data_IF_578662824660
#
_entry.id   IF_578662824660
#
_cell.length_a   1.000
_cell.length_b   1.000
_cell.length_c   1.000
_cell.angle_alpha   90.00
_cell.angle_beta   90.00
_cell.angle_gamma   90.00
#
_symmetry.space_group_name_H-M   'P 1'
#
loop_
_entity.id
_entity.type
_entity.pdbx_description
1 polymer ?
#
# COMPACT_ATOMS: atom_id res chain seq x y z
N UNK A 1 -25.63 -25.10 18.82
CA UNK A 1 -24.71 -24.01 19.49
C UNK A 1 -25.90 -22.91 20.41
N UNK A 2 -26.56 -22.86 21.67
CA UNK A 2 -27.43 -21.75 22.13
C UNK A 2 -26.64 -20.70 21.90
N UNK A 3 -27.28 -19.54 21.36
CA UNK A 3 -27.18 -18.37 21.22
C UNK A 3 -26.56 -17.65 22.32
N UNK A 4 -27.52 -18.34 23.45
CA UNK A 4 -26.78 -17.87 25.25
C UNK A 4 -25.63 -17.99 25.55
N UNK A 5 -25.06 -19.04 25.36
CA UNK A 5 -23.34 -19.36 25.60
C UNK A 5 -23.05 -18.77 24.49
N UNK A 6 -22.87 -18.23 23.52
CA UNK A 6 -21.73 -17.68 23.19
C UNK A 6 -21.63 -16.33 22.98
N UNK A 7 -23.48 -15.61 23.80
CA UNK A 7 -23.46 -14.47 24.33
C UNK A 7 -22.47 -13.98 25.45
N UNK A 8 -22.98 -14.93 26.53
CA UNK A 8 -21.97 -15.54 27.99
C UNK A 8 -20.31 -15.29 27.79
N UNK A 9 -19.79 -16.24 26.35
CA UNK A 9 -18.60 -16.36 26.06
C UNK A 9 -17.82 -15.06 25.74
N UNK A 10 -18.47 -14.19 25.33
CA UNK A 10 -18.53 -12.90 24.35
C UNK A 10 -18.35 -11.98 25.38
N UNK A 11 -19.21 -12.10 26.71
CA UNK A 11 -19.41 -11.04 28.15
C UNK A 11 -17.86 -11.54 28.47
N UNK A 12 -18.27 -13.15 28.74
CA UNK A 12 -16.75 -13.55 29.96
C UNK A 12 -15.16 -12.56 29.08
N UNK A 13 -15.34 -12.70 27.70
CA UNK A 13 -14.00 -12.50 27.10
C UNK A 13 -14.15 -11.09 27.16
N UNK A 14 -15.12 -9.90 27.31
CA UNK A 14 -14.94 -8.83 27.34
C UNK A 14 -14.70 -8.28 29.01
N UNK A 15 -15.41 -9.34 29.74
CA UNK A 15 -14.62 -8.73 31.35
C UNK A 15 -13.04 -9.13 31.52
N UNK A 16 -12.90 -10.45 30.64
CA UNK A 16 -11.31 -10.54 31.08
C UNK A 16 -10.59 -9.91 30.30
N UNK A 17 -10.87 -9.08 29.19
CA UNK A 17 -10.22 -8.00 28.44
C UNK A 17 -9.93 -6.45 29.14
N UNK A 18 -11.07 -6.30 30.27
CA UNK A 18 -11.49 -5.22 30.23
C UNK A 18 -10.39 -5.12 32.48
N UNK A 19 -10.10 -6.51 32.72
CA UNK A 19 -9.39 -7.05 33.34
C UNK A 19 -7.90 -7.00 33.33
N UNK A 20 -7.90 -7.19 31.78
CA UNK A 20 -6.10 -7.53 31.84
C UNK A 20 -6.24 -5.89 31.21
N UNK A 21 -6.74 -5.21 30.95
CA UNK A 21 -6.58 -3.69 30.91
C UNK A 21 -6.04 -2.89 32.23
N UNK A 22 -7.03 -3.43 33.32
CA UNK A 22 -6.67 -2.71 34.27
C UNK A 22 -5.30 -2.98 35.16
N UNK A 23 -5.08 -4.38 35.32
CA UNK A 23 -4.18 -4.96 35.16
C UNK A 23 -2.93 -4.16 35.07
N UNK A 24 -2.81 -4.35 33.33
CA UNK A 24 -1.62 -3.53 32.56
C UNK A 24 -1.49 -2.35 33.14
N UNK A 25 -2.67 -1.24 32.82
CA UNK A 25 -2.67 -0.06 33.80
C UNK A 25 -2.10 0.11 35.07
N UNK A 26 -2.49 -0.59 36.02
CA UNK A 26 -1.74 -0.95 37.34
C UNK A 26 -0.62 -1.13 37.17
N UNK A 27 0.27 -2.35 36.43
CA UNK A 27 1.67 -2.44 36.32
C UNK A 27 2.14 -1.34 35.62
N UNK A 28 1.45 -0.28 34.48
CA UNK A 28 2.30 0.31 34.06
C UNK A 28 2.25 1.67 35.28
N UNK A 29 1.16 2.02 35.87
CA UNK A 29 1.31 2.81 37.27
C UNK A 29 2.46 2.75 38.36
N UNK A 30 2.75 1.02 38.27
CA UNK A 30 3.51 0.95 39.32
C UNK A 30 5.01 1.32 38.76
N UNK A 31 5.51 -0.01 37.48
CA UNK A 31 6.76 1.03 36.83
C UNK A 31 7.01 2.15 36.42
N UNK A 32 6.10 3.03 36.38
CA UNK A 32 5.92 4.64 35.86
C UNK A 32 6.47 5.37 37.53
N UNK A 33 5.54 5.26 38.21
CA UNK A 33 6.17 5.93 39.90
C UNK A 33 7.99 4.69 39.91
N UNK A 34 8.06 4.06 39.77
CA UNK A 34 9.80 3.26 40.23
C UNK A 34 10.90 3.73 39.22
N UNK A 35 10.76 3.81 37.71
CA UNK A 35 11.59 3.83 37.16
C UNK A 35 11.43 5.02 35.98
N UNK A 36 10.97 6.24 36.49
CA UNK A 36 10.62 6.99 35.56
C UNK A 36 10.57 6.81 34.38
N UNK A 37 9.77 5.80 33.87
CA UNK A 37 9.49 5.46 32.65
C UNK A 37 8.77 6.32 31.67
N UNK A 38 8.34 7.79 32.15
CA UNK A 38 7.67 8.37 31.48
C UNK A 38 8.25 8.70 29.99
N UNK A 39 9.34 9.06 30.51
CA UNK A 39 9.92 9.57 28.54
C UNK A 39 10.27 8.30 28.04
N UNK A 40 9.93 7.08 28.43
CA UNK A 40 9.93 6.23 27.52
C UNK A 40 8.86 5.70 27.06
N UNK A 41 8.07 5.71 27.66
CA UNK A 41 6.40 5.50 27.48
C UNK A 41 5.95 6.43 26.04
N UNK A 42 6.22 8.06 26.14
CA UNK A 42 6.38 8.96 25.52
C UNK A 42 6.96 8.98 24.35
N UNK A 43 8.50 8.43 24.43
CA UNK A 43 8.82 7.83 23.23
C UNK A 43 8.22 6.59 22.74
N UNK A 44 7.84 5.51 23.15
CA UNK A 44 7.66 4.45 22.63
C UNK A 44 6.18 4.15 21.73
N UNK A 45 5.21 5.29 21.36
CA UNK A 45 3.91 5.31 21.11
C UNK A 45 3.05 4.19 21.42
N UNK A 46 3.39 3.32 22.60
CA UNK A 46 2.14 2.50 22.86
C UNK A 46 0.74 2.96 23.03
N UNK A 47 0.79 3.96 23.41
CA UNK A 47 -0.43 4.39 23.75
C UNK A 47 -1.19 4.87 22.49
N UNK A 48 -0.71 5.44 21.40
CA UNK A 48 -0.78 5.77 20.05
C UNK A 48 -1.03 4.66 19.26
N UNK A 49 -0.80 3.68 19.67
CA UNK A 49 -0.96 2.42 19.26
C UNK A 49 -2.32 1.72 19.79
N UNK A 50 -2.98 1.82 20.60
CA UNK A 50 -3.95 1.63 21.53
C UNK A 50 -4.56 2.43 20.83
N UNK A 51 -4.74 3.61 21.26
CA UNK A 51 -6.02 4.17 20.25
C UNK A 51 -6.09 4.17 18.77
N UNK A 52 -5.12 3.70 18.14
CA UNK A 52 -5.33 3.46 16.93
C UNK A 52 -6.13 1.85 16.37
N UNK A 53 -5.62 0.77 17.33
CA UNK A 53 -6.27 -0.51 17.86
C UNK A 53 -7.80 -0.37 18.18
N UNK A 54 -8.07 0.67 19.22
CA UNK A 54 -9.54 1.14 19.05
C UNK A 54 -10.27 1.50 18.09
N UNK A 55 -9.89 2.15 16.91
CA UNK A 55 -10.16 3.30 15.89
C UNK A 55 -10.79 2.01 15.02
N UNK A 56 -9.37 1.29 14.99
CA UNK A 56 -9.80 -0.49 13.69
C UNK A 56 -10.53 -0.88 14.14
N UNK A 57 -10.79 -1.45 15.71
CA UNK A 57 -11.99 -2.27 15.86
C UNK A 57 -13.55 -1.37 16.03
N UNK A 58 -13.36 -0.18 15.99
CA UNK A 58 -14.41 0.86 15.94
C UNK A 58 -15.03 0.73 14.47
N UNK A 59 -14.05 0.91 13.65
CA UNK A 59 -14.54 0.98 12.19
C UNK A 59 -15.22 -0.14 11.49
N UNK A 60 -14.00 -1.64 11.83
CA UNK A 60 -15.11 -2.85 11.50
C UNK A 60 -16.12 -3.30 12.61
N UNK A 61 -16.41 -2.69 13.53
CA UNK A 61 -17.71 -2.99 14.42
C UNK A 61 -18.97 -1.99 13.32
N UNK A 62 -18.71 -0.44 13.46
CA UNK A 62 -19.51 0.30 13.07
C UNK A 62 -20.33 -0.25 11.25
N UNK A 63 -19.20 -0.63 10.43
CA UNK A 63 -19.47 -0.98 9.13
C UNK A 63 -21.13 -1.74 8.97
N UNK A 64 -21.80 -1.78 9.59
CA UNK A 64 -23.28 -2.11 10.19
C UNK A 64 -24.12 -1.14 10.68
N UNK A 65 -23.80 0.47 10.61
CA UNK A 65 -24.75 0.94 11.47
C UNK A 65 -24.32 2.24 10.54
N UNK A 66 -25.76 1.79 9.36
CA UNK A 66 -25.25 3.74 8.37
C UNK A 66 -26.67 4.19 8.87
N UNK A 67 -26.34 5.60 9.08
CA UNK A 67 -27.21 6.73 8.50
C UNK A 67 -27.54 6.81 7.06
N UNK A 68 -29.16 7.06 7.26
CA UNK A 68 -29.36 6.96 5.58
C UNK A 68 -29.30 8.37 4.93
N UNK A 69 -27.49 8.22 4.10
CA UNK A 69 -27.36 9.38 3.32
C UNK A 69 -27.02 9.45 2.37
N UNK A 70 -27.81 10.44 1.58
CA UNK A 70 -28.09 10.71 0.41
C UNK A 70 -26.75 11.47 -0.58
N UNK A 71 -26.09 10.32 -1.27
CA UNK A 71 -24.52 10.50 -2.12
C UNK A 71 -25.27 10.94 -3.27
N UNK A 72 -25.26 12.30 -4.32
CA UNK A 72 -25.20 12.86 -5.03
C UNK A 72 -23.84 12.80 -6.04
N UNK A 73 -24.16 12.47 -7.17
CA UNK A 73 -22.60 12.36 -8.46
C UNK A 73 -22.43 14.03 -8.10
N UNK A 74 -20.69 14.02 -8.06
CA UNK A 74 -20.35 14.96 -7.87
C UNK A 74 -19.36 15.42 -9.22
N UNK A 75 -19.43 16.71 -10.32
CA UNK A 75 -19.39 16.99 -11.52
C UNK A 75 -17.68 17.01 -11.34
N UNK A 76 -17.24 17.94 -10.53
CA UNK A 76 -15.82 18.58 -10.20
C UNK A 76 -15.47 17.89 -8.89
N UNK A 77 -15.30 16.65 -8.97
CA UNK A 77 -14.90 15.96 -7.49
C UNK A 77 -13.09 16.38 -7.34
N UNK A 78 -13.14 17.00 -5.77
CA UNK A 78 -11.61 16.86 -5.82
C UNK A 78 -10.50 15.82 -5.47
N UNK A 79 -11.30 14.40 -4.82
CA UNK A 79 -10.74 13.39 -5.01
C UNK A 79 -11.03 12.29 -5.61
N UNK A 80 -10.48 11.67 -6.31
CA UNK A 80 -11.16 10.28 -7.21
C UNK A 80 -10.51 9.05 -6.28
N UNK A 81 -11.48 8.45 -5.70
CA UNK A 81 -10.97 7.12 -5.22
C UNK A 81 -10.94 5.92 -6.00
N UNK A 82 -9.62 4.88 -6.50
CA UNK A 82 -9.75 4.22 -7.91
C UNK A 82 -9.31 2.69 -7.13
N UNK A 83 -10.02 2.04 -7.42
CA UNK A 83 -10.08 0.12 -6.54
C UNK A 83 -10.28 -0.50 -7.75
N UNK A 84 -8.97 -0.84 -8.45
CA UNK A 84 -9.47 -2.47 -9.09
C UNK A 84 -9.94 -3.32 -8.12
N UNK A 85 -10.42 -4.42 -8.55
CA UNK A 85 -11.40 -5.22 -7.91
C UNK A 85 -11.35 -6.63 -8.93
N UNK A 86 -10.77 -7.85 -8.00
CA UNK A 86 -11.19 -9.02 -8.52
C UNK A 86 -11.32 -10.25 -7.14
N UNK A 87 -12.58 -10.92 -7.28
CA UNK A 87 -12.82 -11.63 -6.40
C UNK A 87 -13.09 -11.34 -5.28
N UNK A 88 -13.57 -10.38 -4.54
CA UNK A 88 -13.48 -9.32 -3.14
C UNK A 88 -15.26 -9.56 -2.79
N UNK A 89 -15.92 -10.08 -3.39
CA UNK A 89 -17.47 -10.89 -2.32
C UNK A 89 -17.29 -10.45 -0.94
N UNK A 90 -16.47 -11.29 -0.09
CA UNK A 90 -16.19 -10.83 1.49
C UNK A 90 -15.81 -9.76 1.82
N UNK A 91 -15.11 -8.84 1.15
CA UNK A 91 -14.64 -7.67 1.64
C UNK A 91 -15.00 -6.18 1.17
N UNK A 92 -15.57 -6.67 0.42
CA UNK A 92 -16.10 -5.09 -1.16
C UNK A 92 -17.23 -4.16 -0.23
N UNK A 93 -17.93 -4.78 0.37
CA UNK A 93 -19.32 -4.03 1.14
C UNK A 93 -18.18 -3.57 1.99
N UNK A 94 -17.66 -3.78 3.09
CA UNK A 94 -17.38 -3.29 4.35
C UNK A 94 -16.40 -1.63 3.50
N UNK A 95 -15.65 -2.26 2.41
CA UNK A 95 -14.36 -1.13 1.98
C UNK A 95 -15.47 -0.03 1.46
N UNK A 96 -16.29 -0.37 0.79
CA UNK A 96 -17.55 0.65 0.15
C UNK A 96 -17.95 1.46 1.32
N UNK A 97 -18.39 0.94 2.41
CA UNK A 97 -18.96 1.32 3.32
C UNK A 97 -17.73 2.31 4.35
N UNK A 98 -16.48 1.71 4.45
CA UNK A 98 -15.71 2.34 4.83
C UNK A 98 -15.12 3.99 3.89
N UNK A 99 -16.33 4.19 3.31
CA UNK A 99 -15.95 5.10 2.19
C UNK A 99 -17.04 6.23 2.11
N UNK A 100 -18.02 5.07 2.25
CA UNK A 100 -19.45 6.29 2.62
C UNK A 100 -19.67 6.82 4.18
N UNK A 101 -18.98 6.27 5.17
CA UNK A 101 -18.54 7.09 6.65
C UNK A 101 -17.85 8.27 6.47
N UNK A 102 -17.00 8.62 5.17
CA UNK A 102 -16.41 9.54 5.06
C UNK A 102 -16.81 10.84 5.22
N UNK A 103 -16.59 11.62 6.44
CA UNK A 103 -17.22 13.15 6.72
C UNK A 103 -16.85 14.11 5.44
N UNK A 104 -15.87 13.33 4.09
CA UNK A 104 -15.92 14.47 3.54
C UNK A 104 -16.64 13.66 1.81
N UNK A 105 -17.56 14.73 1.06
CA UNK A 105 -18.21 14.40 0.11
C UNK A 105 -17.93 14.94 -1.42
N UNK A 106 -16.76 15.42 -1.37
CA UNK A 106 -16.34 16.23 -3.14
C UNK A 106 -15.39 15.13 -3.54
N UNK A 107 -16.19 13.75 -3.68
CA UNK A 107 -15.45 12.48 -4.16
C UNK A 107 -15.74 11.96 -5.47
N UNK A 108 -15.19 11.19 -6.45
CA UNK A 108 -16.45 10.43 -7.15
C UNK A 108 -14.93 8.82 -6.25
N UNK A 109 -15.92 7.56 -6.74
CA UNK A 109 -15.47 6.16 -6.16
C UNK A 109 -15.34 5.54 -7.50
N UNK A 110 -14.27 5.31 -8.38
CA UNK A 110 -13.77 4.45 -9.75
C UNK A 110 -13.35 3.24 -9.44
N UNK A 111 -14.66 2.15 -9.29
CA UNK A 111 -14.08 1.18 -9.31
C UNK A 111 -14.29 0.08 -10.58
N UNK A 112 -13.14 -0.41 -10.72
CA UNK A 112 -12.22 -1.35 -12.08
C UNK A 112 -12.59 -2.67 -11.88
N UNK A 113 -13.59 -3.61 -11.85
CA UNK A 113 -14.11 -4.90 -12.17
C UNK A 113 -12.73 -5.73 -13.30
N UNK A 114 -11.78 -6.52 -12.56
CA UNK A 114 -11.17 -7.15 -13.39
C UNK A 114 -11.75 -8.47 -13.99
N UNK A 115 -12.50 -8.94 -14.34
CA UNK A 115 -13.66 -9.83 -14.37
C UNK A 115 -13.95 -10.68 -13.20
N UNK A 116 -14.15 -10.63 -12.49
CA UNK A 116 -14.64 -11.23 -11.16
C UNK A 116 -16.16 -12.09 -11.51
N UNK A 117 -15.90 -13.23 -11.12
CA UNK A 117 -16.72 -14.19 -11.05
C UNK A 117 -17.57 -14.98 -9.85
N UNK A 118 -17.16 -13.90 -8.89
CA UNK A 118 -18.04 -14.17 -7.78
C UNK A 118 -19.25 -13.20 -7.21
N UNK A 119 -19.87 -12.64 -6.10
CA UNK A 119 -20.80 -11.96 -6.21
C UNK A 119 -20.20 -10.65 -5.68
N UNK A 120 -19.16 -9.97 -6.27
CA UNK A 120 -18.68 -8.98 -6.17
C UNK A 120 -19.25 -7.69 -6.76
N UNK A 121 -19.35 -8.03 -8.05
CA UNK A 121 -20.33 -6.99 -9.18
C UNK A 121 -21.49 -6.76 -8.33
N UNK A 122 -22.01 -7.69 -8.23
CA UNK A 122 -23.91 -7.56 -7.61
C UNK A 122 -23.76 -6.96 -6.59
N UNK A 123 -22.80 -6.88 -5.38
CA UNK A 123 -22.71 -6.09 -3.92
C UNK A 123 -22.33 -4.80 -4.47
N UNK A 124 -21.42 -4.37 -5.57
CA UNK A 124 -21.14 -3.44 -6.29
C UNK A 124 -22.00 -2.33 -6.93
N UNK A 125 -22.51 -3.53 -7.46
CA UNK A 125 -24.34 -2.50 -7.80
C UNK A 125 -25.34 -2.75 -7.06
N UNK A 126 -25.25 -2.92 -5.93
CA UNK A 126 -26.25 -2.40 -4.99
C UNK A 126 -26.07 -1.87 -4.37
N UNK A 127 -25.09 -1.26 -4.05
CA UNK A 127 -24.64 -0.14 -3.30
C UNK A 127 -24.61 0.96 -4.46
N UNK A 128 -24.50 0.76 -5.43
CA UNK A 128 -24.18 1.78 -6.44
C UNK A 128 -25.48 3.01 -6.92
N UNK A 129 -26.99 2.12 -6.57
CA UNK A 129 -27.81 2.70 -6.48
C UNK A 129 -28.16 3.42 -5.24
N UNK A 130 -27.51 2.72 -4.12
CA UNK A 130 -27.34 3.96 -2.72
C UNK A 130 -26.36 5.21 -3.11
N UNK A 131 -25.11 4.82 -3.87
CA UNK A 131 -24.28 5.74 -3.68
C UNK A 131 -24.20 6.17 -5.46
N UNK A 132 -24.29 7.19 -5.57
CA UNK A 132 -24.31 8.06 -7.13
C UNK A 132 -22.28 8.64 -7.41
N UNK A 133 -21.89 8.50 -6.60
CA UNK A 133 -20.35 8.80 -6.54
C UNK A 133 -19.63 7.66 -7.11
N UNK A 134 -20.36 6.15 -7.38
CA UNK A 134 -19.63 5.45 -7.68
C UNK A 134 -19.92 5.47 -9.11
N UNK A 135 -18.69 4.73 -10.20
CA UNK A 135 -18.94 4.84 -11.42
C UNK A 135 -17.61 3.26 -11.32
N UNK A 136 -18.55 2.04 -12.17
CA UNK A 136 -18.22 0.99 -12.11
C UNK A 136 -17.57 0.83 -13.50
N UNK A 137 -16.29 0.51 -14.02
CA UNK A 137 -15.95 -0.18 -15.14
C UNK A 137 -16.24 -1.56 -14.74
N UNK A 138 -16.36 -2.52 -15.81
CA UNK A 138 -16.48 -3.75 -16.29
C UNK A 138 -15.09 -4.86 -17.25
N UNK A 139 -14.37 -4.90 -16.74
CA UNK A 139 -13.20 -5.45 -17.88
C UNK A 139 -14.37 -7.09 -18.65
N UNK A 140 -13.56 -6.87 -20.01
CA UNK A 140 -13.83 -7.93 -20.82
C UNK A 140 -13.02 -8.99 -20.52
N UNK A 141 -11.58 -8.84 -20.29
CA UNK A 141 -10.60 -10.11 -19.44
C UNK A 141 -10.10 -9.54 -18.91
N UNK A 142 -9.37 -10.37 -17.56
CA UNK A 142 -8.39 -9.95 -16.59
C UNK A 142 -7.12 -8.81 -17.33
N UNK A 143 -7.26 -7.91 -16.83
CA UNK A 143 -5.72 -6.83 -17.58
C UNK A 143 -4.57 -6.52 -16.45
N UNK A 144 -4.83 -7.03 -15.27
CA UNK A 144 -4.18 -6.87 -13.49
C UNK A 144 -4.14 -5.75 -12.82
N UNK A 145 -3.74 -5.56 -11.84
CA UNK A 145 -3.75 -4.49 -10.80
C UNK A 145 -2.92 -3.31 -11.85
N UNK A 146 -1.69 -2.87 -12.64
CA UNK A 146 -1.23 -1.95 -12.90
C UNK A 146 -2.29 -1.41 -13.99
N UNK A 147 -3.22 -2.33 -15.00
CA UNK A 147 -3.36 -1.93 -16.42
C UNK A 147 -4.71 -0.87 -15.15
N UNK A 148 -5.47 -1.61 -14.63
CA UNK A 148 -6.68 -1.07 -13.94
C UNK A 148 -7.10 0.48 -13.31
N UNK A 149 -5.19 0.28 -12.73
CA UNK A 149 -4.81 1.35 -11.51
C UNK A 149 -4.83 2.49 -12.74
N UNK A 150 -4.22 2.48 -14.27
CA UNK A 150 -3.99 3.36 -15.39
C UNK A 150 -5.18 4.02 -15.78
N UNK A 151 -6.61 3.04 -15.66
CA UNK A 151 -7.67 3.13 -16.42
C UNK A 151 -8.71 4.19 -15.40
N UNK A 152 -8.20 3.49 -14.28
CA UNK A 152 -8.92 4.63 -13.33
C UNK A 152 -8.87 6.03 -12.76
N UNK A 153 -7.11 6.19 -13.48
CA UNK A 153 -6.79 7.72 -13.40
C UNK A 153 -6.80 8.52 -14.82
N UNK A 154 -7.10 7.58 -15.43
CA UNK A 154 -7.43 8.17 -17.29
C UNK A 154 -8.98 9.07 -16.82
N UNK A 155 -9.67 8.04 -16.61
CA UNK A 155 -11.29 8.04 -16.55
C UNK A 155 -11.46 9.23 -15.52
N UNK A 156 -10.78 9.06 -13.91
CA UNK A 156 -10.97 10.35 -12.97
C UNK A 156 -11.26 11.49 -13.43
N UNK A 157 -12.06 12.73 -12.83
CA UNK A 157 -12.20 14.25 -12.51
C UNK A 157 -11.40 14.83 -11.51
N UNK A 158 -10.86 14.04 -10.61
CA UNK A 158 -10.99 14.66 -9.40
C UNK A 158 -9.26 15.05 -9.90
N UNK A 159 -9.15 16.54 -8.50
CA UNK A 159 -7.50 16.92 -8.65
C UNK A 159 -6.43 15.84 -8.44
N UNK A 160 -7.01 15.06 -7.38
CA UNK A 160 -6.19 14.29 -6.72
C UNK A 160 -6.73 12.65 -6.74
N UNK A 161 -5.70 11.83 -6.73
CA UNK A 161 -5.61 10.62 -6.97
C UNK A 161 -5.67 10.02 -5.19
N UNK A 162 -6.34 9.13 -5.13
CA UNK A 162 -6.31 7.60 -4.51
C UNK A 162 -6.65 6.86 -4.70
N UNK A 163 -5.43 5.42 -4.12
CA UNK A 163 -5.45 4.47 -4.57
C UNK A 163 -5.69 3.25 -3.54
N UNK A 164 -6.95 2.79 -3.41
CA UNK A 164 -7.69 1.76 -2.22
C UNK A 164 -7.73 0.59 -2.65
N UNK A 165 -7.33 -0.23 -2.01
CA UNK A 165 -7.56 -1.99 -1.90
C UNK A 165 -9.12 -2.49 -1.78
N UNK A 166 -9.51 -3.08 -2.63
CA UNK A 166 -10.66 -3.75 -1.87
C UNK A 166 -11.19 -4.31 -0.54
N UNK A 167 -10.05 -4.97 -0.36
CA UNK A 167 -10.01 -5.62 1.37
C UNK A 167 -9.55 -4.70 2.24
N UNK A 168 -9.11 -3.38 2.11
CA UNK A 168 -9.06 -2.49 3.56
C UNK A 168 -9.75 -1.66 3.32
N UNK A 169 -9.26 -0.87 4.77
CA UNK A 169 -10.16 0.38 4.93
C UNK A 169 -9.18 2.24 5.16
N UNK A 170 -10.36 2.92 4.74
CA UNK A 170 -10.42 4.30 5.32
C UNK A 170 -10.33 4.37 6.86
N UNK A 171 -9.60 5.14 7.30
CA UNK A 171 -9.52 5.83 8.77
C UNK A 171 -11.07 6.51 8.50
N UNK A 172 -11.91 7.17 9.26
CA UNK A 172 -13.10 7.94 9.28
C UNK A 172 -13.07 9.24 8.50
N UNK A 173 -11.64 9.89 9.18
CA UNK A 173 -11.77 11.27 8.88
C UNK A 173 -10.09 11.43 7.39
N UNK A 174 -9.94 10.85 6.94
CA UNK A 174 -8.68 10.68 6.13
C UNK A 174 -9.07 11.53 5.17
N UNK A 175 -10.20 11.68 4.40
CA UNK A 175 -10.50 12.57 3.51
C UNK A 175 -10.37 13.92 3.69
N UNK A 176 -11.50 14.42 4.71
CA UNK A 176 -11.52 15.56 5.79
C UNK A 176 -9.84 15.81 5.66
N UNK A 177 -9.34 15.71 6.34
CA UNK A 177 -7.89 15.84 6.88
C UNK A 177 -7.33 16.05 5.76
N UNK A 178 -6.93 14.98 4.39
CA UNK A 178 -6.53 15.47 3.32
C UNK A 178 -7.04 16.68 2.62
N UNK A 179 -8.07 17.24 2.63
CA UNK A 179 -8.54 17.66 2.26
C UNK A 179 -8.46 19.62 2.66
N UNK A 180 -8.30 19.18 4.30
CA UNK A 180 -7.46 20.63 4.76
C UNK A 180 -6.03 20.93 4.56
N UNK A 181 -5.49 19.66 4.48
CA UNK A 181 -3.86 19.89 4.03
C UNK A 181 -3.69 20.48 2.39
N UNK A 182 -4.55 19.92 1.73
CA UNK A 182 -4.30 20.59 0.22
C UNK A 182 -5.22 21.95 0.14
N UNK A 183 -6.12 22.82 0.89
CA UNK A 183 -6.15 23.91 1.27
C UNK A 183 -4.98 25.08 1.63
N UNK A 184 -4.28 24.44 2.25
CA UNK A 184 -3.25 25.27 2.60
C UNK A 184 -2.57 24.89 2.19
N UNK A 185 -2.15 24.12 1.48
CA UNK A 185 -0.89 24.02 0.16
C UNK A 185 -1.50 23.03 -0.60
N UNK A 186 -1.18 23.35 -2.04
CA UNK A 186 -1.12 22.14 -2.98
C UNK A 186 0.00 21.37 -2.99
N UNK A 187 0.20 20.66 -2.85
CA UNK A 187 1.19 19.66 -2.84
C UNK A 187 1.15 18.97 -3.97
N UNK A 188 2.21 18.42 -4.49
CA UNK A 188 2.20 17.12 -5.50
C UNK A 188 1.94 15.38 -5.10
N UNK A 189 2.39 15.60 -3.72
CA UNK A 189 2.48 14.23 -3.20
C UNK A 189 2.23 14.53 -1.37
N UNK A 190 1.24 13.99 -0.87
CA UNK A 190 0.85 13.92 0.08
C UNK A 190 0.73 12.34 0.55
N UNK A 191 1.61 12.06 1.74
CA UNK A 191 2.36 10.53 2.22
C UNK A 191 1.11 10.71 3.90
N UNK A 192 0.46 9.51 3.96
CA UNK A 192 -0.15 9.29 5.59
C UNK A 192 0.32 8.01 5.81
N UNK A 193 0.07 7.57 7.22
CA UNK A 193 0.31 6.20 7.65
C UNK A 193 -0.36 5.33 7.21
N UNK A 194 0.06 4.04 6.88
CA UNK A 194 -0.69 2.78 6.80
C UNK A 194 -0.66 1.78 8.63
N UNK A 195 -2.10 1.61 8.52
CA UNK A 195 -1.88 0.90 9.76
C UNK A 195 -2.26 -0.72 9.32
N UNK A 196 -1.16 -1.67 10.26
CA UNK A 196 -1.40 -2.99 9.74
C UNK A 196 -1.88 -3.82 11.52
N UNK A 197 -3.06 -4.81 11.33
CA UNK A 197 -2.96 -4.86 12.30
C UNK A 197 -2.04 -6.60 13.14
N UNK A 198 -1.08 -6.82 11.89
CA UNK A 198 -0.09 -7.66 12.00
C UNK A 198 1.40 -6.94 12.64
N UNK A 199 1.71 -7.30 13.73
CA UNK A 199 2.57 -6.64 13.93
C UNK A 199 4.14 -7.22 13.36
N UNK A 200 3.79 -8.44 12.46
CA UNK A 200 4.93 -8.67 12.15
C UNK A 200 5.84 -7.91 10.83
N UNK A 201 4.48 -6.88 10.15
CA UNK A 201 5.25 -6.19 9.35
C UNK A 201 5.09 -4.71 10.45
N UNK A 202 6.48 -4.65 10.89
CA UNK A 202 6.98 -3.35 11.29
C UNK A 202 7.33 -2.31 10.04
N UNK A 203 6.47 -1.93 9.56
CA UNK A 203 6.74 -1.36 8.33
C UNK A 203 7.35 0.39 9.34
N UNK A 204 8.65 0.43 8.98
CA UNK A 204 9.40 1.63 9.64
C UNK A 204 9.28 2.63 9.77
N UNK A 205 8.76 3.42 11.22
CA UNK A 205 8.72 4.85 11.11
C UNK A 205 9.05 5.79 10.90
N UNK A 206 8.33 6.36 9.54
CA UNK A 206 9.12 7.30 9.02
C UNK A 206 9.46 8.44 9.17
N UNK A 207 8.46 8.36 10.48
CA UNK A 207 8.08 9.71 11.21
C UNK A 207 9.30 9.98 12.25
N UNK A 208 9.79 9.37 12.87
CA UNK A 208 10.47 9.66 13.86
C UNK A 208 12.13 10.25 13.45
N UNK A 209 12.36 10.40 12.00
CA UNK A 209 13.46 11.10 11.39
C UNK A 209 13.67 11.13 10.73
N UNK A 210 11.88 11.76 10.00
CA UNK A 210 12.31 13.49 9.34
C UNK A 210 11.65 14.59 10.37
N UNK A 211 12.45 15.28 10.81
CA UNK A 211 12.03 16.30 11.61
C UNK A 211 10.95 17.47 10.20
N UNK A 212 11.06 17.05 9.20
CA UNK A 212 10.33 17.93 8.75
C UNK A 212 9.17 17.24 7.84
N UNK A 213 8.59 17.68 8.04
CA UNK A 213 6.93 17.04 7.26
C UNK A 213 6.62 17.56 5.96
N UNK A 214 7.76 18.47 5.39
CA UNK A 214 7.77 19.05 4.13
C UNK A 214 9.28 18.76 3.81
N UNK A 215 9.15 18.15 2.39
CA UNK A 215 10.40 17.63 1.44
C UNK A 215 10.41 18.51 0.22
N UNK A 216 10.99 18.93 -0.17
CA UNK A 216 10.95 19.88 -1.62
C UNK A 216 12.03 18.77 -2.32
N UNK A 217 12.36 19.30 -3.50
CA UNK A 217 13.54 18.52 -4.73
C UNK A 217 14.69 19.09 -3.91
N UNK A 218 15.56 18.59 -3.98
CA UNK A 218 16.43 17.31 -4.91
C UNK A 218 15.77 15.89 -3.77
N UNK A 219 15.50 16.66 -2.51
CA UNK A 219 15.28 15.28 -1.27
C UNK A 219 13.95 14.41 -0.70
N UNK A 220 12.99 14.66 -2.61
CA UNK A 220 12.07 13.92 -2.54
C UNK A 220 12.33 12.64 -3.01
N UNK A 221 13.20 12.60 -4.04
CA UNK A 221 13.46 11.39 -4.39
C UNK A 221 14.46 10.90 -3.66
N UNK A 222 15.25 10.95 -2.85
CA UNK A 222 15.95 10.52 -1.92
C UNK A 222 15.42 9.83 -0.71
N UNK A 223 14.03 10.53 -0.44
CA UNK A 223 13.18 10.22 0.70
C UNK A 223 12.52 8.48 0.06
N UNK A 224 12.56 8.24 -1.21
CA UNK A 224 11.74 7.12 -1.68
C UNK A 224 12.75 5.50 -1.42
N UNK A 225 14.20 6.04 -1.13
CA UNK A 225 15.13 5.27 -0.75
C UNK A 225 15.56 5.18 0.82
N UNK A 226 15.48 6.14 1.40
CA UNK A 226 15.94 6.52 2.56
C UNK A 226 14.55 5.80 3.69
N UNK A 227 14.77 4.40 3.53
CA UNK A 227 13.86 3.67 4.31
C UNK A 227 14.99 4.01 5.90
N UNK A 228 14.48 4.49 7.05
CA UNK A 228 15.23 5.46 8.41
C UNK A 228 15.81 4.53 9.02
N UNK A 229 17.20 4.10 9.08
CA UNK A 229 17.95 4.03 10.31
C UNK A 229 17.91 2.11 10.77
N UNK A 230 17.54 1.10 9.87
CA UNK A 230 18.01 -0.22 9.86
C UNK A 230 17.72 -0.75 8.64
N UNK A 231 16.49 -0.96 7.92
CA UNK A 231 16.13 -1.51 6.97
C UNK A 231 15.78 -0.45 6.00
N UNK A 232 16.43 -0.32 4.73
CA UNK A 232 15.91 0.31 3.24
C UNK A 232 14.68 -0.52 2.82
N UNK A 233 13.47 0.03 3.32
CA UNK A 233 12.12 -0.24 2.87
C UNK A 233 11.99 0.80 1.99
N UNK A 234 12.14 0.37 1.06
CA UNK A 234 10.90 1.00 -0.46
C UNK A 234 10.07 1.55 0.12
N UNK A 235 9.43 3.00 -0.64
CA UNK A 235 8.21 3.21 -0.75
C UNK A 235 7.60 2.57 -1.67
N UNK A 236 7.19 1.30 -1.28
CA UNK A 236 6.27 0.61 -2.43
C UNK A 236 4.88 0.70 -2.31
N UNK A 237 4.36 1.18 -1.43
CA UNK A 237 2.64 1.24 -1.35
C UNK A 237 2.45 2.74 -2.17
N UNK A 238 1.30 2.46 -2.70
CA UNK A 238 0.56 3.56 -3.55
C UNK A 238 -0.46 3.84 -2.70
N UNK A 239 -1.13 2.98 -1.52
CA UNK A 239 -2.82 3.04 -1.35
C UNK A 239 -2.13 4.28 -0.05
N UNK A 240 -1.42 4.51 0.46
CA UNK A 240 -0.85 5.30 1.66
C UNK A 240 -0.68 6.72 0.84
N UNK A 241 -1.05 6.96 -0.19
CA UNK A 241 -1.06 8.87 -1.01
C UNK A 241 -2.44 8.98 -1.73
N UNK A 242 -1.66 10.89 -1.18
CA UNK A 242 -2.66 11.32 -1.95
C UNK A 242 -1.91 12.16 -2.91
N UNK A 243 -2.29 11.96 -4.30
CA UNK A 243 -1.53 11.96 -5.55
C UNK A 243 -2.28 13.27 -6.65
N UNK A 244 -1.64 14.20 -6.35
CA UNK A 244 -1.63 15.00 -7.50
C UNK A 244 -1.76 14.26 -8.91
N UNK A 245 -2.93 14.44 -9.66
CA UNK A 245 -3.85 13.83 -10.74
C UNK A 245 -3.02 13.94 -12.10
N UNK A 246 -2.49 15.19 -12.13
CA UNK A 246 -1.44 15.73 -13.53
C UNK A 246 -0.10 14.85 -13.00
N UNK A 247 0.32 15.41 -11.62
CA UNK A 247 1.71 14.38 -11.37
C UNK A 247 1.70 12.60 -12.10
N UNK A 248 0.50 12.55 -11.53
CA UNK A 248 0.58 10.93 -11.71
C UNK A 248 0.01 10.26 -13.37
N UNK A 249 -0.33 11.04 -13.89
CA UNK A 249 -0.48 11.69 -15.54
C UNK A 249 1.19 11.31 -16.15
N UNK A 250 1.29 12.23 -15.86
CA UNK A 250 2.99 12.35 -16.17
C UNK A 250 3.72 11.39 -15.54
N UNK A 251 3.80 10.45 -14.45
CA UNK A 251 4.51 9.42 -14.33
C UNK A 251 4.14 8.61 -15.19
N UNK A 252 3.02 8.60 -15.41
CA UNK A 252 2.48 7.15 -16.37
C UNK A 252 3.09 7.63 -17.85
N UNK A 253 3.12 8.64 -18.15
CA UNK A 253 3.67 8.97 -19.36
C UNK A 253 5.20 8.97 -20.00
N UNK A 254 5.64 8.75 -18.47
CA UNK A 254 7.31 8.54 -17.99
C UNK A 254 8.05 7.41 -18.28
N UNK A 255 7.15 6.55 -18.13
CA UNK A 255 7.19 4.67 -18.11
C UNK A 255 7.29 4.43 -19.23
N UNK A 256 8.10 3.10 -19.84
CA UNK A 256 8.16 3.10 -21.56
C UNK A 256 6.72 2.21 -21.23
N UNK A 257 6.29 2.09 -22.44
CA UNK A 257 4.57 1.45 -22.49
C UNK A 257 5.23 -0.16 -22.46
N UNK A 258 6.54 -0.57 -22.41
CA UNK A 258 6.59 -2.41 -22.79
C UNK A 258 6.27 -2.38 -20.90
N UNK A 259 6.01 -1.54 -20.22
CA UNK A 259 5.90 -2.17 -18.70
C UNK A 259 4.57 -1.99 -18.16
N UNK A 260 3.93 -0.86 -19.04
CA UNK A 260 2.79 -0.25 -18.64
C UNK A 260 1.82 -1.42 -19.15
N UNK A 261 2.13 -2.37 -20.13
CA UNK A 261 1.28 -3.41 -20.60
C UNK A 261 1.58 -4.78 -20.16
N UNK A 262 2.16 -4.86 -19.22
CA UNK A 262 3.01 -5.89 -18.44
C UNK A 262 1.61 -6.39 -17.72
N UNK A 263 0.89 -7.65 -17.74
CA UNK A 263 0.25 -8.53 -17.00
C UNK A 263 0.83 -7.96 -15.24
N UNK A 264 0.96 -7.68 -14.04
CA UNK A 264 1.52 -7.63 -13.14
C UNK A 264 0.65 -7.30 -11.82
N UNK A 265 0.65 -7.98 -11.32
CA UNK A 265 -0.14 -8.83 -9.45
C UNK A 265 0.92 -7.97 -8.23
N UNK A 266 1.87 -7.64 -8.54
CA UNK A 266 2.88 -7.41 -7.23
C UNK A 266 3.90 -6.04 -7.79
N UNK A 267 4.53 -5.23 -6.93
CA UNK A 267 5.59 -4.68 -7.35
C UNK A 267 5.17 -3.93 -8.20
N UNK A 268 4.00 -3.55 -9.04
CA UNK A 268 3.53 -2.29 -9.63
C UNK A 268 3.49 -1.00 -9.29
N UNK A 269 2.63 -0.75 -7.96
CA UNK A 269 3.01 0.44 -7.12
C UNK A 269 4.54 0.84 -7.19
N UNK A 270 5.57 -0.04 -6.93
CA UNK A 270 6.73 0.66 -6.91
C UNK A 270 7.07 0.38 -8.16
N UNK A 271 6.79 0.79 -9.24
CA UNK A 271 7.27 1.39 -10.49
C UNK A 271 6.77 2.71 -10.80
N UNK A 272 5.24 2.60 -10.66
CA UNK A 272 4.71 4.18 -10.57
C UNK A 272 5.48 5.21 -9.12
N UNK A 273 5.76 4.75 -8.34
CA UNK A 273 6.14 5.50 -7.36
C UNK A 273 7.78 5.74 -7.20
N UNK A 274 8.43 4.65 -7.88
CA UNK A 274 9.56 5.48 -8.63
C UNK A 274 9.04 6.82 -9.20
N UNK A 275 8.92 6.78 -10.44
CA UNK A 275 8.19 7.56 -11.32
C UNK A 275 7.45 9.13 -10.62
N UNK A 276 6.68 8.65 -9.53
CA UNK A 276 5.63 9.92 -8.83
C UNK A 276 7.03 10.91 -8.35
N UNK A 277 7.93 10.51 -7.10
CA UNK A 277 8.92 10.64 -6.63
C UNK A 277 9.81 11.40 -7.57
N UNK A 278 9.99 10.55 -8.35
CA UNK A 278 11.31 11.26 -9.58
C UNK A 278 11.10 12.92 -10.09
N UNK A 279 9.49 12.85 -10.19
CA UNK A 279 8.79 13.86 -10.69
C UNK A 279 8.00 14.78 -9.77
N UNK A 280 7.91 14.68 -8.98
CA UNK A 280 7.36 15.20 -7.70
C UNK A 280 8.18 16.63 -7.60
N UNK A 281 7.77 18.01 -7.07
CA UNK A 281 8.35 19.08 -6.60
C UNK A 281 8.09 19.01 -5.18
N UNK A 282 6.80 18.68 -4.82
CA UNK A 282 6.39 18.69 -3.12
C UNK A 282 6.26 17.45 -2.53
N UNK A 283 6.24 16.90 -1.61
CA UNK A 283 5.76 16.40 -0.48
C UNK A 283 5.75 16.57 0.56
N UNK A 284 4.67 16.32 0.99
CA UNK A 284 4.07 16.27 2.74
C UNK A 284 3.90 14.80 3.36
N UNK A 285 4.24 14.63 3.94
CA UNK A 285 4.75 13.67 5.30
C UNK A 285 3.75 14.12 6.46
N UNK A 286 2.65 13.25 6.61
CA UNK A 286 1.87 13.65 7.80
C UNK A 286 1.70 12.05 8.77
N UNK A 287 1.56 12.36 10.52
CA UNK A 287 1.81 10.98 10.90
C UNK A 287 0.19 10.47 11.30
N UNK A 288 -0.98 11.16 10.59
CA UNK A 288 -2.45 10.74 10.14
C UNK A 288 -1.96 8.92 9.99
N UNK A 289 -2.87 8.56 10.58
CA UNK A 289 -2.98 6.85 9.92
C UNK A 289 -4.59 7.25 9.13
N UNK A 290 -4.30 6.97 7.70
CA UNK A 290 -5.64 6.99 7.05
C UNK A 290 -6.23 5.80 6.30
N UNK A 291 -5.30 4.74 6.94
CA UNK A 291 -5.32 3.45 5.67
C UNK A 291 -5.03 2.13 6.79
N UNK A 292 -5.86 1.30 6.82
CA UNK A 292 -5.88 -0.12 7.67
C UNK A 292 -5.75 -1.09 6.71
N UNK A 293 -4.47 -1.66 6.24
CA UNK A 293 -4.33 -2.62 5.67
C UNK A 293 -4.75 -3.82 6.75
N UNK A 294 -5.38 -4.46 5.80
CA UNK A 294 -6.16 -5.87 6.45
C UNK A 294 -5.71 -7.23 6.07
N UNK A 295 -4.66 -7.73 6.50
CA UNK A 295 -4.16 -9.16 6.52
C UNK A 295 -5.11 -10.45 6.41
N UNK A 296 -5.70 -11.23 5.14
CA UNK A 296 -6.71 -12.03 5.25
C UNK A 296 -5.73 -13.47 4.53
N UNK A 297 -6.21 -14.60 4.81
CA UNK A 297 -5.80 -15.38 4.16
C UNK A 297 -5.54 -16.04 2.42
N UNK A 298 -6.76 -14.92 1.90
CA UNK A 298 -6.88 -14.58 0.69
C UNK A 298 -6.31 -13.08 -0.27
N UNK A 299 -5.01 -12.72 0.93
CA UNK A 299 -4.39 -11.70 -0.04
C UNK A 299 -3.98 -12.60 -0.90
N UNK A 300 -3.69 -11.54 -2.25
CA UNK A 300 -2.32 -12.03 -3.39
C UNK A 300 -1.45 -12.45 -2.97
N UNK A 301 -0.49 -11.84 -2.08
CA UNK A 301 0.79 -11.74 -1.32
C UNK A 301 0.65 -13.52 -0.95
N UNK A 302 -0.26 -13.87 -0.14
CA UNK A 302 -0.36 -15.59 0.69
C UNK A 302 -0.64 -16.65 -0.30
N UNK A 303 -1.56 -16.01 -1.29
CA UNK A 303 -1.64 -17.33 -2.78
C UNK A 303 -0.59 -17.49 -3.16
N UNK A 304 -0.43 -18.96 -2.99
CA UNK A 304 0.70 -20.13 -3.91
C UNK A 304 0.30 -19.93 -5.46
N UNK A 305 -0.65 -20.02 -5.69
CA UNK A 305 -0.99 -20.24 -7.85
C UNK A 305 -0.28 -18.73 -8.31
N UNK A 306 -0.19 -17.53 -7.07
CA UNK A 306 -0.14 -16.58 -7.94
C UNK A 306 1.21 -15.88 -7.98
N UNK A 307 1.84 -17.18 -7.42
CA UNK A 307 3.54 -17.25 -7.29
C UNK A 307 4.35 -16.98 -8.61
N UNK A 308 4.61 -17.59 -9.36
CA UNK A 308 4.73 -17.72 -10.66
C UNK A 308 4.77 -15.69 -11.48
N UNK A 309 3.34 -15.44 -11.26
CA UNK A 309 3.18 -14.06 -11.64
C UNK A 309 3.87 -13.24 -10.57
N UNK A 310 3.73 -13.69 -9.73
CA UNK A 310 4.27 -12.23 -8.38
C UNK A 310 6.13 -12.46 -8.99
N UNK A 311 6.61 -13.36 -8.99
CA UNK A 311 8.27 -13.57 -9.42
C UNK A 311 8.34 -13.04 -10.16
N UNK A 312 7.49 -12.84 -11.96
CA UNK A 312 7.42 -11.93 -12.93
C UNK A 312 7.83 -11.13 -12.78
N UNK A 313 6.75 -10.21 -12.38
CA UNK A 313 6.57 -8.81 -11.97
C UNK A 313 7.91 -8.33 -10.85
N UNK A 314 8.25 -9.02 -9.49
CA UNK A 314 9.34 -8.42 -8.98
C UNK A 314 10.57 -8.26 -9.92
N UNK A 315 10.93 -9.28 -11.06
CA UNK A 315 11.68 -9.10 -11.73
C UNK A 315 11.69 -8.03 -13.11
N UNK A 316 10.66 -8.18 -13.77
CA UNK A 316 10.29 -6.98 -14.08
C UNK A 316 10.62 -5.41 -13.51
N UNK A 317 10.24 -5.06 -12.39
CA UNK A 317 10.32 -3.93 -11.48
C UNK A 317 11.72 -4.11 -11.36
N UNK A 318 12.42 -4.72 -11.06
CA UNK A 318 13.93 -4.91 -10.71
C UNK A 318 14.67 -4.41 -12.08
N UNK A 319 14.36 -5.23 -13.72
CA UNK A 319 14.71 -4.50 -14.54
C UNK A 319 14.82 -2.79 -15.30
N UNK A 320 13.39 -2.30 -14.53
CA UNK A 320 12.79 -1.18 -14.97
C UNK A 320 13.22 -0.08 -14.03
N UNK A 321 13.88 -0.36 -12.47
CA UNK A 321 14.40 0.20 -11.69
C UNK A 321 16.64 0.15 -12.60
N UNK A 322 16.57 -0.48 -13.27
CA UNK A 322 18.22 -0.34 -13.61
C UNK A 322 18.36 0.16 -14.69
N UNK A 323 17.45 0.27 -15.95
CA UNK A 323 17.10 0.93 -16.85
C UNK A 323 17.17 2.14 -16.48
N UNK A 324 16.62 2.69 -15.46
CA UNK A 324 16.13 4.34 -15.33
C UNK A 324 16.93 4.97 -13.84
N UNK A 325 17.69 4.13 -13.46
CA UNK A 325 19.17 4.75 -12.57
C UNK A 325 20.56 4.57 -13.11
N UNK A 326 20.42 4.29 -14.37
CA UNK A 326 21.86 4.16 -15.44
C UNK A 326 22.74 6.00 -15.27
N UNK A 327 21.79 6.51 -15.19
CA UNK A 327 22.37 8.25 -15.25
C UNK A 327 22.91 8.52 -14.03
N UNK A 328 22.84 8.45 -12.94
CA UNK A 328 23.32 9.40 -12.08
C UNK A 328 23.70 8.49 -10.96
N UNK A 329 24.88 9.13 -10.72
CA UNK A 329 25.91 7.62 -9.36
C UNK A 329 25.09 7.62 -8.10
N UNK A 330 24.14 8.32 -7.37
CA UNK A 330 23.09 8.16 -6.62
C UNK A 330 22.19 7.13 -6.96
N UNK A 331 21.63 7.29 -7.71
CA UNK A 331 20.53 6.54 -7.80
C UNK A 331 21.42 5.40 -8.07
N UNK A 332 22.15 4.82 -8.71
CA UNK A 332 22.92 3.87 -8.88
C UNK A 332 23.05 3.34 -7.90
N UNK A 333 24.06 3.88 -6.82
CA UNK A 333 24.14 2.94 -5.66
C UNK A 333 23.05 2.92 -4.52
N UNK A 334 22.12 3.65 -4.88
CA UNK A 334 20.45 3.27 -4.21
C UNK A 334 20.14 1.80 -4.87
N UNK A 335 20.11 1.70 -6.24
CA UNK A 335 19.27 0.98 -6.78
C UNK A 335 20.53 -0.79 -6.53
N UNK A 336 21.83 -0.53 -6.67
CA UNK A 336 22.45 -1.08 -6.15
C UNK A 336 22.29 -2.04 -4.72
N UNK A 337 22.14 -1.10 -3.76
CA UNK A 337 21.42 -1.39 -2.51
C UNK A 337 20.56 -2.12 -2.25
N UNK A 338 19.04 -1.45 -3.01
CA UNK A 338 17.70 -2.02 -2.87
C UNK A 338 17.93 -4.04 -3.71
N UNK A 339 18.78 -3.82 -4.71
CA UNK A 339 19.18 -5.10 -5.11
C UNK A 339 19.99 -5.85 -4.25
N UNK A 340 21.05 -5.71 -3.72
CA UNK A 340 21.91 -6.62 -3.04
C UNK A 340 21.01 -6.99 -1.49
N UNK A 341 20.19 -6.38 -1.06
CA UNK A 341 19.38 -6.52 0.21
C UNK A 341 18.09 -7.40 -0.51
N UNK A 342 17.60 -7.28 -1.68
CA UNK A 342 16.42 -8.18 -2.45
C UNK A 342 17.30 -9.99 -2.19
N UNK A 343 18.30 -9.82 -3.27
CA UNK A 343 18.94 -10.66 -3.53
C UNK A 343 19.30 -11.95 -2.56
N UNK A 344 19.76 -11.41 -1.68
CA UNK A 344 20.75 -11.66 -0.55
C UNK A 344 19.24 -12.64 0.84
N UNK A 345 18.33 -11.72 0.78
CA UNK A 345 17.08 -12.70 1.38
C UNK A 345 16.62 -13.84 0.82
N UNK A 346 16.35 -13.42 -0.65
CA UNK A 346 15.41 -14.15 -1.22
C UNK A 346 16.29 -15.04 -2.07
N UNK A 347 17.87 -15.22 -2.69
CA UNK A 347 18.50 -15.77 -3.54
C UNK A 347 18.07 -17.25 -3.74
N UNK A 348 17.95 -18.00 -2.31
CA UNK A 348 17.51 -19.30 -2.20
C UNK A 348 16.18 -19.78 -3.09
N UNK A 349 15.21 -18.80 -2.79
CA UNK A 349 13.77 -18.95 -3.15
C UNK A 349 13.67 -18.67 -4.36
N UNK A 350 14.38 -17.78 -4.51
CA UNK A 350 14.02 -17.43 -6.27
C UNK A 350 14.92 -18.05 -7.12
N UNK A 351 16.02 -18.61 -6.84
CA UNK A 351 16.60 -19.58 -7.82
C UNK A 351 15.88 -21.21 -7.45
N UNK A 352 15.32 -21.73 -6.64
CA UNK A 352 14.25 -22.86 -6.71
C UNK A 352 13.26 -22.55 -7.48
N UNK A 353 12.49 -21.39 -7.08
CA UNK A 353 11.61 -20.78 -8.26
C UNK A 353 11.87 -20.79 -10.13
N UNK A 354 12.37 -20.29 -10.31
CA UNK A 354 13.05 -20.33 -11.54
C UNK A 354 13.59 -21.68 -12.17
N UNK A 355 14.02 -22.88 -11.15
CA UNK A 355 14.13 -23.95 -11.59
C UNK A 355 12.84 -24.31 -11.67
N UNK A 356 11.81 -24.47 -11.04
CA UNK A 356 10.84 -24.83 -10.88
C UNK A 356 9.89 -24.60 -12.11
N UNK A 357 10.08 -23.32 -12.81
CA UNK A 357 9.38 -22.61 -14.09
C UNK A 357 10.12 -22.67 -14.84
N UNK A 358 10.97 -23.88 -15.71
CA UNK A 358 11.71 -23.91 -16.63
C UNK A 358 11.24 -22.93 -18.05
N UNK A 359 9.95 -22.82 -18.05
CA UNK A 359 9.19 -21.81 -19.03
C UNK A 359 10.09 -20.37 -19.31
N UNK A 360 10.01 -19.55 -18.07
CA UNK A 360 10.76 -18.34 -18.23
C UNK A 360 12.20 -18.37 -17.85
N UNK A 361 13.04 -19.26 -18.00
CA UNK A 361 14.21 -19.58 -17.71
C UNK A 361 15.26 -18.24 -18.24
N UNK A 362 15.16 -18.60 -19.61
CA UNK A 362 15.83 -17.22 -20.52
C UNK A 362 15.37 -15.85 -20.04
N UNK A 363 14.36 -15.90 -19.15
CA UNK A 363 13.65 -14.47 -19.07
C UNK A 363 14.33 -13.87 -18.49
N UNK A 364 14.39 -14.73 -17.02
CA UNK A 364 15.20 -14.53 -15.77
C UNK A 364 16.50 -14.62 -16.13
N UNK A 365 16.93 -14.90 -16.55
CA UNK A 365 18.76 -14.91 -16.97
C UNK A 365 19.29 -14.02 -17.60
N UNK A 366 18.40 -13.53 -18.95
CA UNK A 366 18.48 -12.63 -19.37
C UNK A 366 19.04 -10.80 -18.45
N UNK A 367 17.85 -11.15 -17.25
CA UNK A 367 17.80 -10.12 -16.48
C UNK A 367 19.06 -9.71 -15.19
N UNK A 368 19.32 -11.43 -15.33
CA UNK A 368 20.71 -11.73 -13.94
C UNK A 368 21.82 -11.32 -15.14
N UNK A 369 22.07 -11.50 -16.19
CA UNK A 369 23.40 -11.07 -17.02
C UNK A 369 23.59 -9.74 -17.45
N UNK A 370 22.57 -8.90 -17.82
CA UNK A 370 22.44 -7.36 -18.15
C UNK A 370 23.01 -6.66 -16.91
N UNK A 371 22.35 -7.34 -14.90
CA UNK A 371 23.16 -6.97 -14.29
C UNK A 371 24.58 -7.28 -13.84
N UNK A 372 24.70 -8.29 -14.22
CA UNK A 372 26.37 -9.32 -14.19
C UNK A 372 26.94 -7.81 -14.77
N UNK A 373 27.14 -7.77 -16.25
CA UNK A 373 27.61 -6.89 -16.93
C UNK A 373 28.02 -5.12 -16.70
N UNK A 374 27.03 -4.82 -15.72
CA UNK A 374 26.92 -3.46 -15.32
C UNK A 374 28.53 -2.93 -14.13
N UNK A 375 28.55 -2.06 -14.68
CA UNK A 375 29.64 -1.68 -14.11
C UNK A 375 29.47 -0.70 -12.75
N UNK A 376 27.61 -0.36 -12.62
CA UNK A 376 27.92 -0.10 -11.07
C UNK A 376 27.05 -0.80 -10.13
N UNK A 377 27.02 -2.38 -10.67
CA UNK A 377 26.94 -2.90 -9.62
C UNK A 377 27.36 -3.06 -8.44
N UNK A 378 27.42 -3.61 -7.22
CA UNK A 378 28.55 -3.66 -6.46
C UNK A 378 29.50 -5.00 -6.45
N UNK A 379 30.42 -5.21 -6.30
CA UNK A 379 31.03 -6.77 -6.20
C UNK A 379 30.34 -7.78 -5.37
N UNK A 380 29.41 -7.20 -4.14
CA UNK A 380 28.78 -8.09 -3.43
C UNK A 380 27.85 -8.64 -3.78
N UNK A 381 27.06 -7.50 -5.05
CA UNK A 381 25.48 -7.51 -5.56
C UNK A 381 26.02 -9.09 -6.64
N UNK A 382 27.10 -8.58 -7.47
CA UNK A 382 27.66 -9.43 -8.45
C UNK A 382 27.83 -10.93 -7.95
N UNK A 383 28.28 -10.92 -6.83
CA UNK A 383 28.85 -12.69 -6.66
C UNK A 383 27.44 -12.94 -6.06
N UNK A 384 26.60 -12.38 -5.18
CA UNK A 384 24.91 -13.05 -5.26
C UNK A 384 24.40 -13.24 -6.52
N UNK A 385 24.52 -12.80 -7.82
CA UNK A 385 23.84 -12.50 -9.21
C UNK A 385 25.03 -13.88 -10.00
N UNK A 386 25.78 -14.01 -9.64
CA UNK A 386 26.66 -15.23 -9.98
C UNK A 386 26.23 -16.68 -9.72
N UNK A 387 25.93 -17.03 -8.01
CA UNK A 387 25.37 -17.89 -7.41
C UNK A 387 24.39 -18.21 -8.18
N UNK A 388 23.33 -17.08 -8.10
CA UNK A 388 22.55 -17.02 -9.09
C UNK A 388 22.38 -17.86 -10.20
N UNK A 389 22.84 -17.46 -10.80
CA UNK A 389 23.25 -17.96 -12.64
C UNK A 389 23.74 -19.16 -12.42
N UNK A 390 24.43 -19.48 -11.72
CA UNK A 390 25.35 -20.64 -11.81
C UNK A 390 24.34 -21.64 -11.32
N UNK A 391 23.11 -21.90 -10.51
CA UNK A 391 22.14 -22.12 -9.20
C UNK A 391 21.16 -22.34 -10.90
N UNK A 392 20.89 -21.58 -11.25
CA UNK A 392 19.60 -21.57 -12.65
C UNK A 392 20.18 -22.63 -13.48
N UNK A 393 21.35 -22.72 -14.24
CA UNK A 393 21.57 -23.19 -15.24
C UNK A 393 21.63 -24.84 -14.93
#
# INVERSE_FOLDING_TARGET
>A
MDEDYIANIFNLCKTLFCLLKLFSFVVFLYLFVRFDILNIFLRTNLYYEMIQIEEYLRICNKTNLMNKRVFKKIEKPKISIITPVYNKENSILRYLRSIQNQLFDSIEIIIIDDKSIDNSIKIIEEVKEEDKRIILIKNSKRKGTLINKNIGAFISNGEYLMFVDPDDLLSEDILNYLNNLIKEKKYDLIRFHLYTGDKSLNLPYISNYLKRSIIYKPDIYLSLFYGFGQLFQLDFYITNKLIKRNLFIRALNSINDYYLKQFMIDCEDGLINFMLYKLSQSLSITKKIGYYYIVTNQSITNDSDNFKIRLRSNFLYFKYLFENTKNNNIEKKMADFVLNDVFKRYSDVIINLIKFFSEDHNFYLNIINQYLDSEFISLKTKLILTEMKNSIK
#
